data_IF_073025551080
#
_entry.id   IF_073025551080
#
_cell.length_a   1.000
_cell.length_b   1.000
_cell.length_c   1.000
_cell.angle_alpha   90.00
_cell.angle_beta   90.00
_cell.angle_gamma   90.00
#
_symmetry.space_group_name_H-M   'P 1'
#
loop_
_entity.id
_entity.type
_entity.pdbx_description
1 polymer ?
#
# COMPACT_ATOMS: atom_id res chain seq x y z
N UNK A 1 10.40 -26.61 -11.07
CA UNK A 1 10.19 -26.64 -12.21
C UNK A 1 11.46 -25.65 -12.71
N UNK A 2 11.94 -25.76 -13.45
CA UNK A 2 12.76 -25.06 -14.14
C UNK A 2 12.43 -23.43 -14.54
N UNK A 3 13.61 -22.77 -14.52
CA UNK A 3 13.65 -21.17 -14.87
C UNK A 3 13.36 -21.68 -16.44
N UNK A 4 13.89 -22.01 -17.29
CA UNK A 4 13.22 -22.50 -18.55
C UNK A 4 12.20 -22.72 -19.20
N UNK A 5 11.20 -23.91 -18.25
CA UNK A 5 10.31 -24.10 -18.15
C UNK A 5 9.04 -23.15 -17.87
N UNK A 6 9.42 -22.39 -16.99
CA UNK A 6 8.94 -21.55 -16.49
C UNK A 6 8.96 -20.35 -17.51
N UNK A 7 10.20 -19.89 -17.92
CA UNK A 7 9.65 -18.98 -18.93
C UNK A 7 9.09 -19.38 -20.92
N UNK A 8 9.21 -20.64 -20.91
CA UNK A 8 8.37 -21.43 -22.01
C UNK A 8 6.74 -21.27 -21.61
N UNK A 9 6.26 -21.49 -19.96
CA UNK A 9 5.10 -21.77 -19.72
C UNK A 9 4.37 -20.33 -20.06
N UNK A 10 5.49 -19.14 -19.85
CA UNK A 10 4.84 -17.61 -19.79
C UNK A 10 4.43 -17.30 -20.97
N UNK A 11 5.94 -17.40 -21.86
CA UNK A 11 5.61 -17.33 -23.56
C UNK A 11 4.47 -17.98 -23.94
N UNK A 12 3.78 -19.15 -23.71
CA UNK A 12 2.86 -20.03 -23.98
C UNK A 12 0.87 -19.21 -23.22
N UNK A 13 1.47 -18.87 -22.42
CA UNK A 13 0.23 -17.71 -21.59
C UNK A 13 0.19 -16.33 -22.42
N UNK A 14 1.38 -15.79 -22.82
CA UNK A 14 0.94 -14.18 -23.33
C UNK A 14 -0.28 -14.79 -24.05
N UNK A 15 -1.01 -14.98 -25.03
CA UNK A 15 -2.22 -14.68 -25.20
C UNK A 15 -3.23 -14.51 -24.55
N UNK A 16 -3.37 -15.49 -23.62
CA UNK A 16 -4.48 -15.33 -22.07
C UNK A 16 -3.90 -14.18 -21.27
N UNK A 17 -2.82 -13.40 -21.35
CA UNK A 17 -2.24 -12.39 -20.83
C UNK A 17 -2.72 -10.97 -21.27
N UNK A 18 -2.63 -11.00 -22.70
CA UNK A 18 -3.40 -10.07 -23.59
C UNK A 18 -4.61 -10.48 -23.51
N UNK A 19 -5.27 -11.09 -23.80
CA UNK A 19 -7.10 -11.65 -23.21
C UNK A 19 -7.54 -10.72 -22.54
N UNK A 20 -6.74 -10.98 -21.18
CA UNK A 20 -7.51 -10.35 -19.68
C UNK A 20 -6.62 -8.96 -19.98
N UNK A 21 -5.58 -8.47 -20.19
CA UNK A 21 -5.15 -7.14 -20.75
C UNK A 21 -6.96 -6.32 -21.35
N UNK A 22 -6.69 -6.89 -22.62
CA UNK A 22 -8.03 -6.30 -22.93
C UNK A 22 -9.75 -5.79 -22.08
N UNK A 23 -9.35 -7.57 -21.59
CA UNK A 23 -11.13 -7.82 -20.87
C UNK A 23 -10.75 -6.45 -19.76
N UNK A 24 -9.38 -6.08 -19.32
CA UNK A 24 -9.63 -4.83 -18.09
C UNK A 24 -9.91 -3.61 -18.57
N UNK A 25 -9.05 -3.44 -20.05
CA UNK A 25 -9.50 -2.07 -20.69
C UNK A 25 -10.78 -1.84 -21.28
N UNK A 26 -11.90 -2.78 -21.05
CA UNK A 26 -13.13 -2.74 -21.30
C UNK A 26 -13.70 -1.64 -20.18
N UNK A 27 -13.15 -1.55 -18.93
CA UNK A 27 -13.92 -1.02 -17.67
C UNK A 27 -12.64 0.39 -17.34
N UNK A 28 -10.96 0.01 -17.74
CA UNK A 28 -10.15 1.00 -17.52
C UNK A 28 -9.24 1.36 -18.69
N UNK A 29 -9.64 2.04 -19.48
CA UNK A 29 -8.37 1.94 -21.19
C UNK A 29 -7.51 2.36 -20.49
N UNK A 30 -6.66 3.01 -19.82
CA UNK A 30 -5.38 2.85 -19.35
C UNK A 30 -4.60 1.87 -19.16
N UNK A 31 -5.54 0.54 -19.14
CA UNK A 31 -4.33 -0.64 -19.56
C UNK A 31 -3.91 -0.95 -20.10
N UNK A 32 -4.00 0.00 -21.70
CA UNK A 32 -4.00 -0.22 -23.32
C UNK A 32 -2.56 1.09 -22.64
N UNK A 33 -2.63 1.42 -22.34
CA UNK A 33 -1.24 2.43 -22.29
C UNK A 33 -0.14 2.04 -22.19
N UNK A 34 1.04 2.24 -22.79
CA UNK A 34 2.30 2.51 -22.99
C UNK A 34 2.57 0.58 -23.17
N UNK A 35 1.77 -0.02 -23.65
CA UNK A 35 2.19 -1.66 -24.04
C UNK A 35 3.45 -2.03 -24.49
N UNK A 36 4.13 -1.25 -25.20
CA UNK A 36 5.53 -1.32 -25.64
C UNK A 36 6.65 -1.33 -24.52
N UNK A 37 6.27 -0.73 -23.58
CA UNK A 37 6.85 -0.54 -22.07
C UNK A 37 6.55 -2.06 -21.44
N UNK A 38 5.54 -2.63 -21.51
CA UNK A 38 5.09 -4.30 -20.69
C UNK A 38 6.27 -5.37 -21.72
N UNK A 39 6.76 -4.97 -22.79
CA UNK A 39 7.76 -5.39 -23.54
C UNK A 39 9.07 -5.46 -23.55
N UNK A 40 9.65 -4.65 -22.52
CA UNK A 40 10.74 -4.11 -22.22
C UNK A 40 11.31 -2.56 -23.17
N UNK A 41 10.14 -2.69 -24.57
CA UNK A 41 10.41 -0.94 -25.41
C UNK A 41 10.45 0.44 -24.62
N UNK A 42 11.14 1.28 -24.05
CA UNK A 42 11.12 2.22 -23.91
C UNK A 42 11.62 3.70 -24.98
N UNK A 43 11.15 4.47 -24.87
CA UNK A 43 10.86 5.86 -25.69
C UNK A 43 12.42 6.63 -25.04
N UNK A 44 13.09 7.21 -24.08
CA UNK A 44 13.91 7.80 -23.27
C UNK A 44 14.41 7.12 -22.14
N UNK A 45 15.53 7.49 -22.37
CA UNK A 45 16.62 7.19 -21.12
C UNK A 45 16.81 8.35 -20.31
N UNK A 46 16.54 8.37 -19.26
CA UNK A 46 16.69 9.24 -17.71
C UNK A 46 18.45 9.59 -18.31
N UNK A 47 18.72 11.18 -18.24
CA UNK A 47 20.47 10.85 -17.83
C UNK A 47 21.38 10.73 -16.67
N UNK A 48 20.37 10.47 -15.44
CA UNK A 48 21.30 10.27 -14.57
C UNK A 48 21.77 8.81 -14.19
N UNK A 49 22.79 8.58 -13.26
CA UNK A 49 22.64 7.35 -12.80
C UNK A 49 20.91 7.24 -11.95
N UNK A 50 21.01 6.08 -11.91
CA UNK A 50 19.28 5.29 -11.27
C UNK A 50 19.55 4.15 -10.29
N UNK A 51 18.78 4.54 -9.32
CA UNK A 51 18.60 3.64 -8.17
C UNK A 51 16.98 3.23 -9.04
N UNK A 52 16.46 2.14 -8.88
CA UNK A 52 15.54 1.30 -9.77
C UNK A 52 14.52 0.64 -8.87
N UNK A 53 13.38 1.16 -8.60
CA UNK A 53 12.48 0.81 -7.58
C UNK A 53 10.70 0.36 -7.93
N UNK A 54 10.42 -0.60 -7.88
CA UNK A 54 9.48 -1.15 -7.90
C UNK A 54 8.57 -1.62 -7.29
N UNK A 55 7.06 -1.02 -7.49
CA UNK A 55 5.88 -0.71 -6.72
C UNK A 55 4.86 -1.08 -7.32
N UNK A 56 4.06 -1.92 -7.23
CA UNK A 56 3.12 -2.35 -8.33
C UNK A 56 1.90 -1.37 -8.08
N UNK A 57 1.07 -1.31 -7.08
CA UNK A 57 0.14 -0.79 -6.98
C UNK A 57 0.30 0.71 -5.99
N UNK A 58 -1.04 1.35 -5.84
CA UNK A 58 -1.08 2.38 -4.98
C UNK A 58 -0.96 2.26 -3.99
N UNK A 59 -0.68 1.39 -3.01
CA UNK A 59 -0.55 1.38 -1.26
C UNK A 59 1.23 1.01 -1.22
N UNK A 60 1.66 0.10 -2.55
CA UNK A 60 3.37 0.16 -2.45
C UNK A 60 3.08 1.75 -3.04
N UNK A 61 2.58 2.27 -3.75
CA UNK A 61 3.73 3.63 -4.47
C UNK A 61 3.40 4.47 -3.13
N UNK A 62 2.63 4.72 -2.44
CA UNK A 62 2.20 5.59 -1.39
C UNK A 62 3.08 5.20 0.08
N UNK A 63 3.53 3.69 0.18
CA UNK A 63 4.77 3.62 0.98
C UNK A 63 6.31 3.65 0.39
N UNK A 64 6.11 3.68 -0.69
CA UNK A 64 7.61 3.66 -1.14
C UNK A 64 7.73 5.62 -0.96
N UNK A 65 6.81 6.13 -0.96
CA UNK A 65 7.11 7.99 -1.01
C UNK A 65 7.97 8.43 0.06
N UNK A 66 8.47 7.74 1.44
CA UNK A 66 9.08 8.56 2.37
C UNK A 66 10.84 7.90 1.90
N UNK A 67 10.39 6.77 1.24
CA UNK A 67 11.93 6.25 1.25
C UNK A 67 12.61 6.53 -0.17
N UNK A 68 12.16 7.13 -1.55
CA UNK A 68 12.22 7.62 -2.78
C UNK A 68 12.29 9.36 -2.06
N UNK A 69 11.80 9.86 -0.88
CA UNK A 69 12.38 11.06 -0.73
C UNK A 69 13.56 11.37 0.19
N UNK A 70 13.65 10.05 0.70
CA UNK A 70 15.02 10.05 1.34
C UNK A 70 16.62 9.61 0.67
N UNK A 71 16.20 8.56 -0.07
CA UNK A 71 16.90 8.38 -1.58
C UNK A 71 17.38 9.08 -2.40
N UNK A 72 16.48 10.01 -2.90
CA UNK A 72 16.75 11.36 -3.60
C UNK A 72 17.80 12.47 -2.58
N UNK A 73 17.48 13.03 -1.02
CA UNK A 73 17.48 13.71 -0.70
C UNK A 73 19.61 12.87 -0.60
N UNK A 74 19.73 11.86 0.03
CA UNK A 74 20.84 11.21 0.30
C UNK A 74 22.08 10.86 -1.00
N UNK A 75 21.26 10.94 -2.05
CA UNK A 75 21.83 10.54 -3.37
C UNK A 75 21.59 11.69 -4.06
N UNK A 76 22.47 13.04 -4.12
CA UNK A 76 22.22 14.10 -5.08
C UNK A 76 22.20 13.56 -6.28
N UNK A 77 23.32 12.71 -6.55
CA UNK A 77 23.91 12.91 -7.98
C UNK A 77 22.77 11.68 -8.80
N UNK A 78 22.07 10.78 -8.15
CA UNK A 78 20.92 10.18 -8.29
C UNK A 78 19.45 10.21 -9.14
N UNK A 79 18.92 9.77 -9.80
CA UNK A 79 17.54 10.03 -10.12
C UNK A 79 17.09 8.44 -9.54
N UNK A 80 15.61 8.36 -9.37
CA UNK A 80 15.06 7.37 -8.93
C UNK A 80 13.66 6.77 -10.46
N UNK A 81 14.38 5.59 -10.51
CA UNK A 81 13.46 4.91 -11.67
C UNK A 81 12.32 4.28 -11.22
N UNK A 82 10.96 4.70 -11.25
CA UNK A 82 9.87 3.94 -10.00
C UNK A 82 8.48 3.38 -10.86
N UNK A 83 8.91 1.91 -11.31
CA UNK A 83 7.90 0.82 -12.23
C UNK A 83 7.26 0.67 -11.62
N UNK A 84 5.71 0.72 -12.32
CA UNK A 84 4.50 -0.13 -11.95
C UNK A 84 3.97 -1.37 -12.58
N UNK A 85 3.01 -1.98 -12.41
CA UNK A 85 2.43 -2.67 -13.52
C UNK A 85 0.54 -2.40 -13.25
N UNK A 86 0.25 -1.41 -12.75
CA UNK A 86 -1.07 -0.98 -12.61
C UNK A 86 -0.69 0.81 -13.31
N UNK A 87 -2.36 0.94 -13.59
CA UNK A 87 -2.04 1.86 -14.63
C UNK A 87 -2.51 3.14 -13.36
N UNK A 88 -3.35 3.08 -11.55
CA UNK A 88 -3.89 3.31 -10.85
C UNK A 88 -2.35 3.66 -10.01
N UNK A 89 -1.68 2.58 -9.82
CA UNK A 89 -0.05 2.89 -9.12
C UNK A 89 0.54 4.38 -10.09
N UNK A 90 0.61 4.10 -11.18
CA UNK A 90 1.60 4.91 -11.90
C UNK A 90 0.45 6.57 -11.89
N UNK A 91 -0.68 6.17 -11.90
CA UNK A 91 -1.36 7.84 -11.85
C UNK A 91 -0.30 8.20 -10.05
N UNK A 92 -1.07 7.20 -9.01
CA UNK A 92 -0.43 7.55 -7.93
C UNK A 92 1.18 8.38 -7.88
N UNK A 93 2.38 7.35 -8.76
CA UNK A 93 3.35 7.68 -8.66
C UNK A 93 3.49 9.55 -9.40
N UNK A 94 2.38 9.76 -10.16
CA UNK A 94 2.36 11.36 -11.00
C UNK A 94 2.89 12.46 -9.69
N UNK A 95 2.01 12.28 -8.79
CA UNK A 95 2.05 13.10 -7.53
C UNK A 95 3.86 13.05 -6.95
N UNK A 96 4.21 11.94 -7.03
CA UNK A 96 5.49 12.13 -6.71
C UNK A 96 6.73 12.56 -7.58
N UNK A 97 6.12 12.31 -8.95
CA UNK A 97 6.79 13.03 -10.07
C UNK A 97 6.61 14.38 -10.48
N UNK A 98 5.55 15.20 -9.75
CA UNK A 98 5.53 16.26 -9.61
C UNK A 98 6.55 17.26 -8.40
N UNK A 99 7.00 16.08 -7.27
CA UNK A 99 7.31 16.92 -6.25
C UNK A 99 8.75 16.98 -6.19
N UNK A 100 9.59 15.91 -7.44
CA UNK A 100 10.35 15.43 -7.96
C UNK A 100 11.28 15.91 -9.20
N UNK A 101 10.59 16.65 -9.52
CA UNK A 101 10.81 17.42 -11.43
C UNK A 101 12.50 16.63 -11.96
N UNK A 102 12.59 16.07 -13.33
CA UNK A 102 13.81 15.71 -13.89
C UNK A 102 14.49 14.59 -12.71
N UNK A 103 13.99 14.11 -11.87
CA UNK A 103 14.97 13.00 -10.59
C UNK A 103 14.19 11.88 -10.41
N UNK A 104 12.60 12.10 -10.85
CA UNK A 104 11.81 10.76 -10.62
C UNK A 104 11.49 10.26 -12.70
N UNK A 105 11.66 9.31 -12.34
CA UNK A 105 10.53 9.03 -14.06
C UNK A 105 10.16 7.75 -13.66
N UNK A 106 9.18 7.49 -14.76
CA UNK A 106 7.95 6.54 -14.59
C UNK A 106 8.25 5.13 -15.49
N UNK A 107 8.32 3.99 -15.64
CA UNK A 107 7.73 3.26 -16.45
C UNK A 107 7.09 1.90 -15.43
N UNK A 108 6.43 1.36 -16.75
CA UNK A 108 5.99 0.14 -16.57
C UNK A 108 7.32 -1.31 -16.50
N UNK A 109 6.63 -1.86 -15.38
CA UNK A 109 7.51 -3.37 -15.80
C UNK A 109 7.47 -3.81 -16.59
N UNK A 110 8.68 -4.84 -17.19
CA UNK A 110 7.99 -5.64 -18.29
C UNK A 110 7.32 -6.59 -17.89
N UNK A 111 6.87 -7.50 -18.23
CA UNK A 111 6.65 -8.73 -18.21
C UNK A 111 7.56 -9.63 -17.71
N UNK A 112 7.43 -10.86 -17.30
CA UNK A 112 8.87 -11.50 -16.62
C UNK A 112 9.06 -12.48 -17.84
N UNK A 113 9.55 -12.10 -18.93
CA UNK A 113 10.11 -12.37 -20.18
C UNK A 113 11.48 -12.34 -20.27
N UNK A 114 12.46 -13.40 -20.27
CA UNK A 114 14.17 -12.98 -20.74
C UNK A 114 14.52 -12.29 -21.58
N UNK A 115 13.77 -12.30 -22.74
CA UNK A 115 14.51 -11.00 -23.51
C UNK A 115 13.74 -9.64 -22.86
N UNK A 116 12.27 -9.48 -22.36
CA UNK A 116 12.32 -8.23 -22.55
C UNK A 116 12.50 -7.66 -21.11
N UNK A 117 13.18 -8.25 -19.81
CA UNK A 117 13.48 -8.19 -18.61
C UNK A 117 15.13 -8.09 -18.86
N UNK A 118 15.78 -8.11 -20.18
CA UNK A 118 16.95 -7.66 -20.61
C UNK A 118 17.10 -6.47 -21.26
N UNK A 119 16.23 -6.22 -22.43
CA UNK A 119 15.94 -4.73 -22.30
C UNK A 119 16.12 -4.21 -21.78
N UNK A 120 15.16 -4.21 -20.73
CA UNK A 120 14.53 -2.74 -19.52
C UNK A 120 15.80 -2.88 -18.88
N UNK A 121 16.95 -3.48 -18.38
CA UNK A 121 17.76 -3.63 -17.96
C UNK A 121 18.84 -2.84 -18.57
N UNK A 122 19.34 -3.03 -19.98
CA UNK A 122 20.11 -2.69 -20.98
C UNK A 122 19.53 -1.31 -21.06
N UNK A 123 18.76 -0.87 -21.21
CA UNK A 123 18.06 0.17 -21.38
C UNK A 123 18.06 1.17 -20.11
N UNK A 124 17.71 1.07 -19.19
CA UNK A 124 17.64 2.05 -17.87
C UNK A 124 19.47 1.75 -17.11
N UNK A 125 19.64 0.73 -17.03
CA UNK A 125 21.22 0.55 -16.49
C UNK A 125 21.22 1.21 -15.33
N UNK A 126 20.43 0.26 -14.14
CA UNK A 126 20.20 1.16 -12.78
C UNK A 126 20.57 0.63 -12.28
N UNK A 127 21.97 1.25 -10.93
CA UNK A 127 22.85 0.81 -9.98
C UNK A 127 22.53 -0.21 -8.98
N UNK A 128 21.27 0.03 -8.34
CA UNK A 128 20.56 -0.96 -7.56
C UNK A 128 19.04 -0.67 -7.96
N UNK A 129 18.68 -2.61 -8.15
CA UNK A 129 17.25 -2.74 -7.95
C UNK A 129 16.35 -2.99 -6.43
N UNK A 130 15.62 -2.16 -6.24
CA UNK A 130 14.36 -2.38 -4.93
C UNK A 130 13.08 -2.60 -5.79
N UNK A 131 12.84 -4.50 -5.17
CA UNK A 131 11.63 -5.25 -5.49
C UNK A 131 10.78 -4.58 -4.25
N UNK A 132 9.47 -3.98 -4.27
CA UNK A 132 8.73 -4.12 -3.13
C UNK A 132 7.72 -5.51 -2.69
N UNK A 133 7.97 -5.68 -1.36
CA UNK A 133 6.87 -6.37 -0.96
C UNK A 133 7.09 -8.06 -1.18
N UNK A 134 5.90 -8.64 -2.30
CA UNK A 134 6.03 -10.09 -2.91
C UNK A 134 6.76 -10.25 -3.93
N UNK A 135 7.39 -9.38 -4.63
CA UNK A 135 7.39 -8.84 -5.68
C UNK A 135 8.51 -9.72 -6.67
N UNK A 136 8.71 -11.29 -6.24
CA UNK A 136 9.40 -12.49 -6.74
C UNK A 136 9.81 -12.49 -8.53
N UNK A 137 10.15 -11.99 -9.03
CA UNK A 137 10.37 -11.95 -10.89
C UNK A 137 11.64 -13.29 -10.89
N UNK A 138 11.67 -14.36 -11.07
CA UNK A 138 12.55 -15.13 -11.50
C UNK A 138 13.61 -15.09 -12.84
N UNK A 139 12.99 -14.32 -13.91
CA UNK A 139 13.82 -13.35 -15.26
C UNK A 139 14.41 -12.93 -14.89
N UNK A 140 13.67 -12.17 -14.52
CA UNK A 140 14.59 -10.51 -13.62
C UNK A 140 15.44 -10.51 -13.00
N UNK A 141 15.07 -11.13 -11.58
CA UNK A 141 16.05 -11.46 -10.96
C UNK A 141 17.48 -11.99 -11.65
N UNK A 142 17.18 -13.06 -12.86
CA UNK A 142 18.43 -13.96 -13.14
C UNK A 142 18.79 -12.77 -14.56
N UNK A 143 18.64 -11.94 -14.96
CA UNK A 143 18.68 -11.32 -15.93
C UNK A 143 19.63 -10.06 -14.94
N UNK A 144 19.19 -9.62 -13.91
CA UNK A 144 20.05 -8.98 -12.94
C UNK A 144 20.82 -9.29 -12.34
N UNK A 145 20.80 -10.27 -11.70
CA UNK A 145 22.18 -11.10 -11.68
C UNK A 145 23.34 -11.58 -12.94
N UNK A 146 22.91 -11.64 -13.64
CA UNK A 146 24.24 -11.33 -14.89
C UNK A 146 24.48 -10.77 -15.24
N UNK A 147 23.73 -9.28 -14.85
CA UNK A 147 24.21 -7.99 -15.45
C UNK A 147 25.53 -7.58 -14.51
N UNK A 148 25.35 -8.57 -12.93
CA UNK A 148 26.28 -8.21 -11.50
C UNK A 148 25.06 -6.93 -10.95
N UNK A 149 23.75 -6.13 -11.38
CA UNK A 149 23.16 -5.63 -10.74
C UNK A 149 22.94 -5.91 -9.17
N UNK A 150 22.96 -5.17 -8.29
CA UNK A 150 22.87 -5.81 -6.89
C UNK A 150 20.98 -5.46 -7.04
N UNK A 151 20.45 -6.47 -6.17
CA UNK A 151 18.89 -6.50 -5.95
C UNK A 151 18.47 -6.54 -4.58
N UNK A 152 17.89 -6.00 -4.52
CA UNK A 152 17.08 -6.13 -3.00
C UNK A 152 15.75 -6.22 -2.78
N UNK A 153 15.04 -7.02 -2.07
CA UNK A 153 13.84 -7.24 -1.48
C UNK A 153 13.52 -6.11 -0.30
N UNK A 154 12.45 -5.17 -0.45
CA UNK A 154 12.31 -4.20 0.53
C UNK A 154 11.12 -4.50 0.51
N UNK A 155 10.39 -3.69 2.19
CA UNK A 155 8.98 -3.93 2.90
C UNK A 155 8.35 -5.58 2.26
N UNK A 156 9.36 -6.76 2.61
CA UNK A 156 8.76 -7.60 2.28
C UNK A 156 7.91 -8.58 3.26
N UNK A 157 7.07 -9.00 2.45
CA UNK A 157 6.24 -9.52 3.41
C UNK A 157 5.77 -11.10 2.63
N UNK A 158 5.58 -12.27 3.44
CA UNK A 158 5.25 -13.41 2.88
C UNK A 158 4.47 -13.90 3.98
N UNK A 159 2.65 -13.70 3.52
CA UNK A 159 1.98 -15.00 3.91
C UNK A 159 1.95 -16.54 4.30
N UNK A 160 1.78 -17.60 5.34
CA UNK A 160 1.91 -18.77 5.28
C UNK A 160 1.36 -19.00 4.23
N UNK A 161 0.30 -18.82 3.40
CA UNK A 161 -0.17 -19.18 2.20
C UNK A 161 0.74 -19.24 1.12
N UNK A 162 1.07 -18.14 1.36
CA UNK A 162 2.19 -17.65 -0.11
C UNK A 162 3.46 -18.80 -0.03
N UNK A 163 4.03 -18.39 1.45
CA UNK A 163 5.11 -19.49 1.02
C UNK A 163 4.74 -20.68 0.75
N UNK A 164 3.63 -21.46 1.28
CA UNK A 164 3.47 -23.15 0.88
C UNK A 164 2.99 -23.07 -0.18
N UNK A 165 2.53 -22.08 -1.21
CA UNK A 165 2.92 -22.07 -2.43
C UNK A 165 4.56 -21.77 -3.03
N UNK A 166 5.27 -21.14 -2.90
CA UNK A 166 6.49 -21.05 -2.90
C UNK A 166 7.06 -21.91 -2.51
N UNK A 167 7.07 -22.86 -1.84
CA UNK A 167 7.59 -23.91 -1.47
C UNK A 167 7.21 -24.99 -2.49
N UNK A 168 6.49 -25.10 -2.77
CA UNK A 168 6.22 -25.96 -4.11
C UNK A 168 6.71 -25.82 -5.44
N UNK A 169 7.75 -25.01 -5.74
CA UNK A 169 8.54 -24.10 -6.77
C UNK A 169 9.76 -24.34 -6.22
N UNK A 170 10.12 -24.99 -5.45
CA UNK A 170 11.88 -24.40 -4.77
C UNK A 170 13.39 -24.70 -5.46
N UNK A 171 13.13 -25.49 -7.27
CA UNK A 171 14.15 -25.20 -8.42
C UNK A 171 13.94 -23.79 -8.69
N UNK A 172 12.91 -23.15 -8.57
CA UNK A 172 12.24 -21.56 -9.32
C UNK A 172 13.14 -20.67 -8.34
N UNK A 173 12.63 -20.82 -7.17
CA UNK A 173 12.38 -19.38 -6.21
C UNK A 173 13.58 -19.47 -5.24
N UNK A 174 14.35 -20.96 -4.89
CA UNK A 174 15.35 -20.58 -4.16
C UNK A 174 16.46 -19.54 -4.86
N UNK A 175 16.83 -19.87 -6.09
CA UNK A 175 17.89 -19.16 -6.80
C UNK A 175 17.64 -17.95 -6.93
N UNK A 176 16.44 -17.95 -7.08
CA UNK A 176 16.04 -16.43 -7.22
C UNK A 176 15.94 -15.67 -5.67
N UNK A 177 15.85 -15.83 -4.67
CA UNK A 177 15.90 -15.49 -3.37
C UNK A 177 17.47 -15.42 -3.30
N UNK A 178 17.94 -16.48 -3.35
CA UNK A 178 19.34 -16.66 -2.89
C UNK A 178 20.09 -15.77 -3.96
N UNK A 179 19.39 -15.18 -4.65
CA UNK A 179 20.48 -14.10 -5.55
C UNK A 179 19.92 -12.86 -5.42
N UNK A 180 19.56 -12.53 -4.24
CA UNK A 180 18.89 -11.26 -3.94
C UNK A 180 20.64 -10.74 -2.93
N UNK A 181 21.15 -9.63 -3.10
CA UNK A 181 21.93 -8.95 -2.22
C UNK A 181 21.26 -8.51 -0.88
N UNK A 182 20.15 -7.94 -0.68
CA UNK A 182 19.50 -8.25 0.87
C UNK A 182 17.85 -8.59 0.73
N UNK A 183 17.28 -8.66 1.49
CA UNK A 183 15.57 -8.66 1.51
C UNK A 183 15.76 -7.76 3.23
N UNK A 184 14.83 -6.62 3.00
CA UNK A 184 14.51 -5.85 4.38
C UNK A 184 12.90 -6.44 5.09
N UNK A 185 12.58 -7.61 5.77
CA UNK A 185 11.75 -7.46 6.22
C UNK A 185 10.71 -6.98 7.01
N UNK A 186 9.41 -7.01 7.01
CA UNK A 186 8.67 -6.49 7.91
C UNK A 186 8.46 -6.68 9.02
N UNK A 187 8.46 -7.87 8.93
CA UNK A 187 8.46 -8.50 10.40
C UNK A 187 9.70 -9.67 10.92
N UNK A 188 9.63 -10.56 12.11
CA UNK A 188 10.39 -11.39 12.24
C UNK A 188 9.50 -12.62 11.76
N UNK A 189 8.22 -12.70 11.46
CA UNK A 189 7.49 -13.93 11.63
C UNK A 189 7.75 -13.91 9.43
N UNK A 190 7.72 -12.86 9.07
CA UNK A 190 8.38 -12.56 7.14
C UNK A 190 9.44 -13.12 7.08
N UNK A 191 10.49 -12.56 8.12
CA UNK A 191 11.87 -12.88 7.62
C UNK A 191 12.10 -14.12 7.97
N UNK A 192 11.55 -15.16 8.98
CA UNK A 192 12.11 -16.55 8.86
C UNK A 192 11.17 -17.20 7.63
N UNK A 193 10.03 -16.68 7.38
CA UNK A 193 9.26 -17.53 5.93
C UNK A 193 10.26 -17.52 5.06
N UNK A 194 10.96 -16.25 4.83
CA UNK A 194 11.68 -15.85 3.44
C UNK A 194 12.87 -16.79 3.16
N UNK A 195 13.71 -16.86 4.71
CA UNK A 195 14.59 -17.55 5.39
C UNK A 195 13.91 -18.85 4.53
N UNK A 196 13.34 -19.70 5.29
CA UNK A 196 12.70 -20.48 5.00
C UNK A 196 12.45 -21.36 3.50
N UNK A 197 12.36 -20.31 2.42
CA UNK A 197 12.33 -20.45 0.93
C UNK A 197 13.23 -20.25 0.38
N UNK A 198 14.56 -19.68 0.98
CA UNK A 198 15.96 -19.41 0.74
C UNK A 198 16.27 -18.17 0.23
N UNK A 199 15.86 -17.19 1.23
CA UNK A 199 16.46 -16.11 1.25
C UNK A 199 17.46 -16.14 2.28
N UNK A 200 18.70 -15.31 1.75
CA UNK A 200 19.94 -15.56 2.77
C UNK A 200 20.24 -14.13 3.53
N UNK A 201 20.70 -13.14 2.82
CA UNK A 201 20.69 -11.88 3.70
C UNK A 201 19.31 -11.03 4.11
N UNK A 202 18.22 -11.28 5.21
CA UNK A 202 17.28 -11.16 5.50
C UNK A 202 17.57 -10.36 6.70
N UNK A 203 16.95 -9.23 6.82
CA UNK A 203 16.97 -8.40 8.22
C UNK A 203 15.59 -7.78 8.63
N UNK A 204 15.24 -7.58 9.68
CA UNK A 204 14.07 -6.99 10.41
C UNK A 204 13.56 -5.64 10.41
N UNK A 205 13.01 -4.92 9.07
CA UNK A 205 13.32 -3.37 8.74
C UNK A 205 12.14 -2.59 9.26
N UNK A 206 10.66 -3.67 9.77
CA UNK A 206 9.69 -2.74 9.69
C UNK A 206 9.00 -2.41 8.19
N UNK A 207 7.67 -1.94 8.76
CA UNK A 207 6.40 -1.88 7.39
C UNK A 207 6.86 -0.31 7.22
N UNK A 208 7.20 -0.06 5.94
CA UNK A 208 7.13 0.92 5.31
C UNK A 208 6.19 2.35 5.82
N UNK A 209 4.80 1.66 5.71
CA UNK A 209 3.94 2.44 5.98
C UNK A 209 3.34 3.34 7.02
N UNK A 210 3.87 2.54 8.28
CA UNK A 210 4.09 3.22 9.23
C UNK A 210 4.82 4.68 8.98
N UNK A 211 5.95 5.03 8.18
CA UNK A 211 6.62 5.40 8.48
C UNK A 211 5.92 6.93 6.97
N UNK A 212 4.73 6.15 6.39
CA UNK A 212 3.59 7.25 6.12
C UNK A 212 3.31 8.81 6.78
N UNK A 213 4.01 9.74 6.66
CA UNK A 213 3.36 11.32 7.46
C UNK A 213 1.79 11.53 6.65
N UNK A 214 0.75 11.94 7.88
CA UNK A 214 -0.50 12.18 7.22
C UNK A 214 0.15 13.53 6.56
N UNK A 215 -0.96 14.05 5.62
CA UNK A 215 -0.32 15.38 4.63
C UNK A 215 -0.83 16.48 5.93
N UNK A 216 0.01 17.45 6.48
CA UNK A 216 -0.71 18.86 7.44
C UNK A 216 -1.75 19.55 6.88
N UNK A 217 -2.24 19.58 5.30
CA UNK A 217 -3.02 20.30 4.78
C UNK A 217 -4.68 19.24 5.10
N UNK A 218 -4.34 18.14 5.15
CA UNK A 218 -5.40 17.33 5.50
C UNK A 218 -6.24 17.26 6.75
N UNK A 219 -5.07 17.12 7.60
CA UNK A 219 -4.96 16.62 9.44
C UNK A 219 -6.02 18.44 9.05
N UNK A 220 -5.40 19.51 8.98
CA UNK A 220 -6.07 20.88 9.07
C UNK A 220 -7.33 21.18 8.58
N UNK A 221 -7.64 20.20 7.43
CA UNK A 221 -9.34 20.30 6.98
C UNK A 221 -10.09 19.34 7.85
N UNK A 222 -9.36 18.40 8.50
CA UNK A 222 -10.21 17.54 9.29
C UNK A 222 -10.52 18.39 10.55
N UNK A 223 -9.83 18.97 11.11
CA UNK A 223 -9.78 19.87 12.43
C UNK A 223 -10.53 20.70 12.14
N UNK A 224 -10.40 21.42 11.05
CA UNK A 224 -11.62 22.91 10.83
C UNK A 224 -12.84 22.24 10.56
N UNK A 225 -13.33 20.90 10.18
CA UNK A 225 -14.47 19.89 9.76
C UNK A 225 -14.95 19.68 11.46
N UNK A 226 -14.04 19.28 12.60
CA UNK A 226 -14.33 19.21 13.43
C UNK A 226 -14.71 19.91 14.38
N UNK A 227 -13.99 21.29 14.61
CA UNK A 227 -14.26 22.67 15.26
C UNK A 227 -16.01 23.13 14.39
N UNK A 228 -16.67 22.86 12.69
CA UNK A 228 -17.79 22.82 12.99
C UNK A 228 -18.88 22.18 13.23
N UNK A 229 -18.35 20.71 13.56
CA UNK A 229 -19.19 19.42 14.28
C UNK A 229 -19.28 19.79 15.38
N UNK A 230 -18.74 20.71 16.31
CA UNK A 230 -17.94 20.70 17.38
C UNK A 230 -18.00 19.80 18.65
N UNK A 231 -18.86 19.02 19.48
CA UNK A 231 -19.04 18.04 20.32
C UNK A 231 -19.48 16.51 19.80
N UNK A 232 -20.13 16.75 18.69
CA UNK A 232 -21.39 15.76 17.87
C UNK A 232 -20.32 14.52 17.84
N UNK A 233 -20.68 13.78 18.07
CA UNK A 233 -20.09 12.23 18.33
C UNK A 233 -20.16 12.06 16.65
N UNK A 234 -18.78 11.30 16.00
CA UNK A 234 -18.63 11.05 14.27
C UNK A 234 -18.26 9.73 14.60
N UNK A 235 -18.87 8.91 14.15
CA UNK A 235 -18.15 7.28 13.59
C UNK A 235 -18.25 7.02 12.49
N UNK A 236 -17.02 6.97 12.03
CA UNK A 236 -16.44 6.81 10.39
C UNK A 236 -16.17 5.31 9.86
N UNK A 237 -17.25 4.82 9.06
CA UNK A 237 -17.19 3.51 8.51
C UNK A 237 -15.90 4.01 7.10
N UNK A 238 -14.80 3.31 7.29
CA UNK A 238 -13.64 4.36 6.47
C UNK A 238 -13.35 2.99 5.38
N UNK A 239 -13.83 3.76 4.10
CA UNK A 239 -13.10 2.57 3.20
C UNK A 239 -14.31 1.60 3.08
N UNK A 240 -15.35 1.54 2.86
CA UNK A 240 -16.19 0.41 3.01
C UNK A 240 -16.10 -0.57 1.51
N UNK A 241 -16.68 -1.28 1.39
CA UNK A 241 -16.62 -2.54 0.49
C UNK A 241 -18.02 -3.05 0.04
N UNK A 242 -18.42 -3.86 -1.28
CA UNK A 242 -20.18 -3.94 -1.58
C UNK A 242 -20.35 -5.04 -0.38
N UNK A 243 -21.99 -4.63 0.18
CA UNK A 243 -22.22 -5.18 1.22
C UNK A 243 -22.27 -5.16 2.51
N UNK A 244 -20.88 -4.12 2.83
CA UNK A 244 -20.93 -3.70 3.92
C UNK A 244 -21.96 -2.61 4.29
N UNK A 245 -21.80 -1.17 3.67
CA UNK A 245 -22.45 -0.38 3.70
C UNK A 245 -23.95 -0.26 4.05
N UNK A 246 -24.67 -1.81 3.74
CA UNK A 246 -26.21 -1.98 4.09
C UNK A 246 -26.12 -2.79 5.72
N UNK A 247 -24.92 -3.58 5.82
CA UNK A 247 -25.44 -3.90 7.31
C UNK A 247 -24.68 -3.14 8.42
N UNK A 248 -23.56 -1.51 7.88
CA UNK A 248 -23.12 -0.10 8.54
C UNK A 248 -24.86 0.17 9.19
N UNK A 249 -25.71 0.75 7.61
CA UNK A 249 -26.77 1.39 8.18
C UNK A 249 -28.04 0.71 8.65
N UNK A 250 -27.68 -0.61 8.42
CA UNK A 250 -29.04 -1.01 9.06
C UNK A 250 -28.99 -1.26 10.40
N UNK A 251 -27.85 -1.32 11.02
CA UNK A 251 -26.98 -1.66 12.67
C UNK A 251 -26.90 0.07 13.20
N UNK A 252 -26.83 1.02 12.52
CA UNK A 252 -27.15 2.70 13.07
C UNK A 252 -28.45 2.80 13.45
N UNK A 253 -29.75 2.16 12.25
CA UNK A 253 -30.88 2.32 12.89
C UNK A 253 -31.04 1.78 14.33
N UNK A 254 -30.61 0.51 14.95
CA UNK A 254 -30.87 0.24 15.97
C UNK A 254 -29.83 0.59 17.03
N UNK A 255 -29.16 2.13 16.82
CA UNK A 255 -28.40 2.75 17.81
C UNK A 255 -28.84 4.20 18.30
N UNK A 256 -29.33 4.24 19.45
CA UNK A 256 -29.76 5.32 20.57
C UNK A 256 -28.44 5.85 20.72
N UNK A 257 -27.97 6.74 20.01
CA UNK A 257 -26.74 7.47 20.64
C UNK A 257 -27.39 8.98 20.01
N UNK A 258 -27.37 9.90 21.15
CA UNK A 258 -27.83 11.67 20.67
C UNK A 258 -26.89 12.48 19.47
N UNK A 259 -27.40 12.58 18.57
CA UNK A 259 -26.98 13.26 17.95
C UNK A 259 -25.56 12.71 16.92
N UNK A 260 -25.45 11.41 16.97
CA UNK A 260 -24.54 10.73 16.03
C UNK A 260 -24.87 10.95 14.79
N UNK A 261 -23.39 11.05 14.20
CA UNK A 261 -23.15 11.29 12.91
C UNK A 261 -22.25 10.24 12.34
N UNK A 262 -22.95 9.50 11.49
CA UNK A 262 -22.19 8.58 10.71
C UNK A 262 -21.60 8.79 9.28
N UNK A 263 -20.00 8.95 9.14
CA UNK A 263 -19.23 9.12 8.25
C UNK A 263 -18.89 8.47 7.50
N UNK A 264 -19.96 7.98 6.39
CA UNK A 264 -19.79 6.54 5.43
C UNK A 264 -19.05 6.83 4.03
N UNK A 265 -18.13 6.52 3.99
CA UNK A 265 -16.76 6.46 2.92
C UNK A 265 -16.75 5.31 2.22
N UNK A 266 -17.36 5.01 0.87
CA UNK A 266 -16.92 3.72 0.52
C UNK A 266 -15.65 4.06 -0.65
N UNK A 267 -15.37 2.75 -0.40
CA UNK A 267 -13.77 2.78 -1.18
C UNK A 267 -13.61 3.11 -2.73
N UNK A 268 -14.64 2.73 -3.37
CA UNK A 268 -14.17 3.12 -4.99
C UNK A 268 -15.52 3.95 -5.54
N UNK A 269 -14.75 5.19 -6.41
CA UNK A 269 -15.84 5.80 -6.35
C UNK A 269 -17.07 5.31 -7.60
N UNK A 270 -16.95 4.41 -8.65
CA UNK A 270 -18.05 3.67 -9.15
C UNK A 270 -19.32 3.53 -8.19
N UNK A 271 -19.08 3.10 -6.72
CA UNK A 271 -20.05 2.87 -5.85
C UNK A 271 -21.00 4.26 -4.97
N UNK A 272 -20.47 5.59 -5.49
CA UNK A 272 -21.04 6.32 -4.83
C UNK A 272 -22.32 6.81 -5.13
N UNK A 273 -22.99 6.48 -5.77
CA UNK A 273 -23.81 6.61 -6.45
C UNK A 273 -25.05 5.60 -5.87
N UNK A 274 -24.60 4.74 -6.09
CA UNK A 274 -25.20 3.43 -5.97
C UNK A 274 -25.18 3.20 -3.79
N UNK A 275 -24.12 4.20 -3.51
CA UNK A 275 -24.53 3.80 -1.60
C UNK A 275 -25.51 5.21 -1.17
N UNK A 276 -25.48 6.24 -2.77
CA UNK A 276 -26.38 7.69 -1.81
C UNK A 276 -27.71 7.11 -2.53
N UNK A 277 -28.09 6.22 -3.10
CA UNK A 277 -29.33 5.38 -2.98
C UNK A 277 -29.56 4.80 -1.97
N UNK A 278 -29.19 3.60 -1.29
CA UNK A 278 -28.61 3.16 -0.28
C UNK A 278 -29.59 3.30 0.52
N UNK A 279 -28.80 4.91 0.77
CA UNK A 279 -29.22 5.63 2.30
C UNK A 279 -30.63 6.12 2.18
N UNK A 280 -30.71 6.91 1.24
CA UNK A 280 -32.11 7.07 0.58
C UNK A 280 -32.98 6.30 0.89
N UNK A 281 -33.01 5.26 0.18
CA UNK A 281 -34.10 4.23 0.45
C UNK A 281 -34.28 3.35 2.18
N UNK A 282 -33.65 3.88 3.06
CA UNK A 282 -33.42 4.06 4.51
C UNK A 282 -33.97 5.31 5.29
N UNK A 283 -34.38 6.35 4.13
CA UNK A 283 -34.72 7.51 4.82
C UNK A 283 -33.76 8.35 5.55
N UNK A 284 -33.04 7.99 5.61
CA UNK A 284 -32.15 8.70 7.01
C UNK A 284 -31.71 9.95 5.77
N UNK A 285 -31.62 10.97 6.73
CA UNK A 285 -31.25 11.86 6.58
C UNK A 285 -29.41 12.33 6.13
N UNK A 286 -29.17 12.73 5.25
CA UNK A 286 -28.08 12.84 4.49
C UNK A 286 -27.22 14.06 3.44
N UNK A 287 -25.86 14.04 3.95
CA UNK A 287 -25.56 14.98 3.03
C UNK A 287 -24.39 14.71 2.22
N UNK A 288 -23.72 15.56 0.87
CA UNK A 288 -23.04 14.75 0.22
C UNK A 288 -21.84 15.67 0.21
N UNK A 289 -20.25 15.19 0.60
CA UNK A 289 -19.03 15.46 0.53
C UNK A 289 -19.00 15.98 -1.14
N UNK A 290 -18.92 15.19 -1.94
CA UNK A 290 -18.71 15.50 -3.61
C UNK A 290 -19.72 17.09 -3.75
N UNK A 291 -20.75 17.50 -2.64
CA UNK A 291 -21.42 18.79 -3.06
C UNK A 291 -20.85 19.94 -2.51
N UNK A 292 -19.78 20.08 -1.60
CA UNK A 292 -19.34 20.32 -0.88
C UNK A 292 -20.41 20.69 0.57
N UNK A 293 -21.12 19.96 0.48
CA UNK A 293 -22.23 20.13 1.93
C UNK A 293 -21.95 19.47 3.10
N UNK A 294 -22.21 20.33 4.27
CA UNK A 294 -21.41 20.13 5.80
C UNK A 294 -22.57 19.74 6.31
N UNK A 295 -22.59 17.93 7.20
CA UNK A 295 -23.46 18.05 7.70
C UNK A 295 -24.38 19.03 8.66
N UNK A 296 -25.58 19.15 9.15
CA UNK A 296 -26.14 20.15 10.17
C UNK A 296 -26.94 18.74 10.82
N UNK A 297 -27.69 19.49 11.70
CA UNK A 297 -28.03 18.56 13.06
C UNK A 297 -29.00 17.45 12.83
N UNK A 298 -29.75 17.90 12.09
CA UNK A 298 -30.46 16.68 11.02
C UNK A 298 -29.85 15.76 10.09
N UNK A 299 -28.91 16.13 9.75
CA UNK A 299 -27.81 14.77 8.92
C UNK A 299 -27.12 13.68 9.59
N UNK A 300 -28.15 12.49 9.43
CA UNK A 300 -27.58 11.16 10.19
C UNK A 300 -26.38 10.64 9.77
N UNK A 301 -26.22 10.88 8.26
CA UNK A 301 -25.22 10.03 7.55
C UNK A 301 -24.28 11.54 6.32
N UNK A 302 -23.39 11.54 6.71
CA UNK A 302 -22.29 12.31 5.71
C UNK A 302 -21.57 11.34 4.38
N UNK A 303 -22.07 11.25 3.57
CA UNK A 303 -21.61 10.51 2.42
C UNK A 303 -20.42 11.51 1.86
N UNK A 304 -18.61 10.27 2.64
CA UNK A 304 -17.90 11.08 1.75
C UNK A 304 -17.26 9.88 0.56
N UNK A 305 -18.08 10.85 -0.48
CA UNK A 305 -17.84 10.41 -1.98
C UNK A 305 -17.30 11.77 -2.71
N UNK A 306 -15.74 11.05 -1.68
CA UNK A 306 -14.52 11.89 -2.36
C UNK A 306 -13.06 11.06 -2.29
N UNK A 307 -12.13 11.72 -3.30
CA UNK A 307 -11.43 10.73 -2.99
C UNK A 307 -9.58 11.56 -2.76
N UNK A 308 -8.63 10.97 -1.66
CA UNK A 308 -7.76 11.78 -1.16
C UNK A 308 -7.94 12.48 -0.21
N UNK A 309 -8.84 12.48 0.50
CA UNK A 309 -9.62 13.04 1.95
C UNK A 309 -9.51 11.93 3.30
N UNK A 310 -9.27 10.65 3.06
CA UNK A 310 -9.06 9.85 4.07
C UNK A 310 -8.52 10.66 5.83
N UNK A 311 -7.60 11.01 5.59
CA UNK A 311 -6.49 11.39 6.25
C UNK A 311 -7.22 12.52 7.16
N UNK A 312 -8.50 13.62 6.29
CA UNK A 312 -9.16 14.16 7.08
C UNK A 312 -9.86 13.99 8.01
N UNK A 313 -10.66 12.65 7.36
CA UNK A 313 -12.04 12.03 7.86
C UNK A 313 -11.10 11.05 9.25
N UNK A 314 -10.11 10.97 9.06
CA UNK A 314 -9.33 10.16 10.40
C UNK A 314 -9.40 11.34 11.39
N UNK A 315 -9.20 12.49 11.08
CA UNK A 315 -8.19 13.37 11.70
C UNK A 315 -9.87 13.85 12.40
N UNK A 316 -10.90 14.31 12.06
CA UNK A 316 -12.77 14.82 12.09
C UNK A 316 -12.97 13.41 13.21
N UNK A 317 -12.83 12.07 12.58
CA UNK A 317 -13.86 10.81 13.46
C UNK A 317 -13.47 10.71 15.18
N UNK A 318 -14.25 10.33 15.82
CA UNK A 318 -13.90 9.95 16.96
C UNK A 318 -13.38 8.80 16.72
N UNK A 319 -13.79 7.58 16.19
CA UNK A 319 -13.36 6.29 15.87
C UNK A 319 -13.88 5.77 14.44
N UNK A 320 -13.37 4.88 14.46
CA UNK A 320 -13.49 4.29 12.87
C UNK A 320 -13.84 2.72 12.95
N UNK A 321 -14.99 1.93 12.11
CA UNK A 321 -14.91 1.12 11.86
C UNK A 321 -14.06 0.66 10.59
N UNK A 322 -13.09 -0.02 9.92
CA UNK A 322 -12.49 -0.55 9.47
C UNK A 322 -13.30 -1.32 7.98
N UNK A 323 -12.90 -0.57 6.88
CA UNK A 323 -14.12 -1.40 5.75
C UNK A 323 -13.37 -2.57 5.01
N UNK A 324 -13.87 -3.68 4.35
CA UNK A 324 -13.73 -4.65 4.19
C UNK A 324 -13.23 -5.62 5.17
N UNK A 325 -13.20 -5.36 6.31
CA UNK A 325 -13.12 -6.23 7.55
C UNK A 325 -14.43 -7.21 8.05
N UNK A 326 -15.61 -6.42 7.80
CA UNK A 326 -16.96 -7.41 8.10
C UNK A 326 -17.13 -8.32 7.54
N UNK A 327 -16.56 -8.43 5.61
CA UNK A 327 -16.66 -9.15 4.95
C UNK A 327 -15.43 -9.76 4.40
N UNK A 328 -15.59 -10.85 3.50
CA UNK A 328 -14.23 -11.09 3.28
C UNK A 328 -13.20 -10.50 2.25
N UNK A 329 -13.21 -8.98 2.40
CA UNK A 329 -12.30 -8.40 1.52
C UNK A 329 -11.03 -8.56 2.14
N UNK A 330 -10.62 -8.76 3.01
CA UNK A 330 -9.06 -8.43 3.68
C UNK A 330 -8.99 -7.34 4.89
N UNK A 331 -9.83 -6.50 4.49
CA UNK A 331 -9.48 -5.06 5.66
C UNK A 331 -8.41 -3.96 4.63
N UNK A 332 -8.45 -2.06 5.41
CA UNK A 332 -8.22 -1.53 4.77
C UNK A 332 -6.87 -1.48 5.38
N UNK A 333 -6.18 0.16 4.95
CA UNK A 333 -5.10 0.34 5.75
C UNK A 333 -5.46 0.88 7.24
N UNK A 334 -5.35 0.14 8.58
CA UNK A 334 -5.66 1.36 10.12
C UNK A 334 -4.64 1.73 10.59
N UNK A 335 -3.12 1.45 9.80
CA UNK A 335 -1.70 2.11 9.99
C UNK A 335 -2.33 3.80 9.82
N UNK A 336 -3.18 4.06 8.76
CA UNK A 336 -3.41 5.51 8.16
C UNK A 336 -4.50 6.35 9.15
N UNK A 337 -5.26 5.37 9.85
CA UNK A 337 -5.98 5.71 11.02
C UNK A 337 -5.19 6.10 12.43
N UNK A 338 -4.59 5.19 12.65
CA UNK A 338 -3.79 5.50 13.63
C UNK A 338 -2.79 6.23 13.44
N UNK A 339 -2.04 6.98 12.43
CA UNK A 339 -1.26 8.11 12.57
C UNK A 339 -1.93 8.94 12.66
N UNK A 340 -3.62 9.46 12.59
CA UNK A 340 -4.16 9.87 12.89
C UNK A 340 -4.45 10.37 14.29
N UNK A 341 -3.89 9.14 15.41
CA UNK A 341 -4.53 9.03 16.37
C UNK A 341 -6.47 8.57 16.42
N UNK A 342 -6.80 8.08 15.28
CA UNK A 342 -8.16 7.56 15.50
C UNK A 342 -8.44 5.60 15.60
N UNK A 343 -8.60 5.32 16.41
CA UNK A 343 -8.87 4.20 17.03
C UNK A 343 -9.85 3.32 15.89
N UNK A 344 -9.98 1.93 16.05
CA UNK A 344 -10.51 1.23 14.96
C UNK A 344 -11.20 0.21 15.51
N UNK A 345 -12.22 0.00 15.09
CA UNK A 345 -12.76 -1.36 15.32
C UNK A 345 -12.61 -2.16 13.96
N UNK A 346 -12.09 -3.67 13.89
CA UNK A 346 -12.24 -4.54 13.32
C UNK A 346 -12.73 -5.53 13.06
N UNK A 347 -13.47 -5.58 11.54
CA UNK A 347 -14.48 -7.10 11.49
C UNK A 347 -13.29 -8.55 11.36
N UNK A 348 -13.61 -9.46 11.22
CA UNK A 348 -13.11 -10.78 11.13
C UNK A 348 -12.38 -10.74 10.17
N UNK A 349 -12.02 -10.14 8.84
CA UNK A 349 -11.31 -10.11 7.77
C UNK A 349 -10.85 -9.45 7.74
N UNK A 350 -8.82 -9.35 8.21
CA UNK A 350 -8.16 -8.81 8.41
C UNK A 350 -6.75 -9.13 7.78
N UNK A 351 -7.14 -9.95 6.65
CA UNK A 351 -5.76 -11.06 6.37
C UNK A 351 -4.68 -9.75 5.36
N UNK A 352 -5.04 -8.77 5.10
CA UNK A 352 -4.36 -8.19 4.19
C UNK A 352 -3.51 -7.07 5.40
N UNK A 353 -4.08 -7.47 6.48
CA UNK A 353 -3.40 -6.43 7.70
C UNK A 353 -3.24 -6.84 8.58
N UNK A 354 -2.99 -8.76 8.91
CA UNK A 354 -3.51 -9.38 10.09
C UNK A 354 -2.36 -9.50 11.07
N UNK A 355 -1.03 -8.89 10.59
CA UNK A 355 -0.20 -8.63 11.94
C UNK A 355 -0.30 -7.41 11.96
N UNK A 356 -0.53 -6.40 11.50
CA UNK A 356 -0.70 -4.94 12.04
C UNK A 356 -1.94 -5.08 12.80
N UNK A 357 -2.91 -5.64 12.27
CA UNK A 357 -4.46 -5.63 13.03
C UNK A 357 -4.58 -6.46 14.27
N UNK A 358 -3.35 -7.67 14.22
CA UNK A 358 -2.98 -8.38 15.72
C UNK A 358 -2.29 -7.56 16.81
N UNK A 359 -1.41 -6.66 15.95
CA UNK A 359 -0.25 -5.70 17.09
C UNK A 359 -1.43 -4.56 17.55
N UNK A 360 -2.42 -3.68 16.61
CA UNK A 360 -3.23 -2.83 16.90
C UNK A 360 -4.45 -3.33 18.40
N UNK A 361 -4.58 -4.42 17.65
CA UNK A 361 -5.66 -5.24 19.06
C UNK A 361 -4.92 -5.74 20.34
N UNK A 362 -3.55 -5.94 20.28
CA UNK A 362 -3.08 -6.30 21.65
C UNK A 362 -2.77 -5.10 22.47
N UNK A 363 -2.32 -3.82 21.46
CA UNK A 363 -2.01 -2.81 22.09
C UNK A 363 -3.27 -1.88 22.75
N UNK A 364 -4.28 -2.09 22.32
CA UNK A 364 -5.87 -1.65 22.63
C UNK A 364 -5.61 -0.25 22.02
N UNK A 365 -5.26 -0.27 20.50
CA UNK A 365 -5.37 0.43 19.33
C UNK A 365 -6.72 0.13 18.84
N UNK A 366 -7.12 -0.52 18.13
CA UNK A 366 -8.05 -1.73 17.79
C UNK A 366 -8.58 -2.06 18.76
N UNK A 367 -9.80 -2.77 18.31
CA UNK A 367 -11.07 -3.44 18.80
C UNK A 367 -11.75 -3.80 18.27
N UNK A 368 -11.53 -5.69 18.09
CA UNK A 368 -11.93 -6.78 17.55
C UNK A 368 -13.46 -7.01 17.35
N UNK A 369 -14.15 -6.82 16.22
CA UNK A 369 -15.55 -7.31 16.27
C UNK A 369 -16.46 -8.07 15.62
N UNK A 370 -17.35 -9.11 15.55
CA UNK A 370 -17.28 -10.27 15.36
C UNK A 370 -18.63 -9.76 13.55
N UNK A 371 -19.16 -8.28 13.67
CA UNK A 371 -19.92 -8.29 12.81
C UNK A 371 -20.27 -7.01 13.09
N UNK A 372 -21.48 -6.16 12.72
CA UNK A 372 -22.06 -4.79 12.01
C UNK A 372 -22.76 -4.33 13.48
N UNK A 373 -23.51 -5.39 14.01
CA UNK A 373 -24.34 -4.93 15.00
C UNK A 373 -23.14 -4.99 16.11
N UNK A 374 -22.55 -5.82 16.71
CA UNK A 374 -21.12 -5.57 17.37
C UNK A 374 -20.56 -4.53 17.40
N UNK A 375 -19.99 -4.14 16.04
CA UNK A 375 -19.33 -2.63 15.49
C UNK A 375 -20.33 -1.81 16.15
N UNK A 376 -21.36 -1.37 16.03
CA UNK A 376 -22.39 -0.51 16.19
C UNK A 376 -22.24 -0.70 17.95
N UNK A 377 -22.96 -1.73 18.64
CA UNK A 377 -22.45 -1.60 20.63
C UNK A 377 -21.15 -1.05 20.82
N UNK A 378 -20.53 -1.32 19.73
CA UNK A 378 -18.97 -0.93 20.50
C UNK A 378 -18.76 0.38 20.35
N UNK A 379 -18.98 0.70 19.03
CA UNK A 379 -18.91 2.56 18.99
C UNK A 379 -19.69 2.83 20.13
N UNK A 380 -21.29 2.47 20.31
CA UNK A 380 -21.75 3.40 21.04
C UNK A 380 -21.28 3.49 22.88
N UNK A 381 -20.62 2.13 23.51
CA UNK A 381 -19.58 1.59 24.06
C UNK A 381 -18.44 2.75 24.61
N UNK A 382 -17.66 3.15 23.14
CA UNK A 382 -16.71 3.71 23.57
C UNK A 382 -17.06 5.30 23.18
N UNK A 383 -18.21 5.60 22.65
CA UNK A 383 -19.08 7.21 22.62
C UNK A 383 -19.00 7.55 23.59
N UNK A 384 -19.69 6.45 24.27
CA UNK A 384 -20.52 7.03 25.29
C UNK A 384 -19.39 7.23 26.54
N UNK A 385 -18.57 6.39 26.27
CA UNK A 385 -17.50 6.39 27.85
C UNK A 385 -15.96 7.10 27.35
N UNK A 386 -15.92 8.72 27.46
CA UNK A 386 -14.93 9.39 27.01
C UNK A 386 -13.12 9.39 27.33
N UNK A 387 -13.24 8.68 28.38
CA UNK A 387 -12.02 8.20 28.93
C UNK A 387 -11.66 6.79 28.24
N UNK A 388 -12.50 5.80 28.28
CA UNK A 388 -11.94 4.48 27.17
C UNK A 388 -11.74 4.87 26.02
N UNK A 389 -12.45 5.98 25.45
CA UNK A 389 -11.93 6.30 23.97
C UNK A 389 -11.09 7.35 24.04
N UNK A 390 -10.09 7.93 24.57
CA UNK A 390 -9.10 8.55 24.77
C UNK A 390 -8.61 7.66 25.34
N UNK A 391 -8.26 6.60 25.99
CA UNK A 391 -7.11 5.59 26.01
C UNK A 391 -6.59 5.06 24.74
N UNK A 392 -7.80 4.40 24.05
CA UNK A 392 -7.92 4.10 22.96
C UNK A 392 -7.30 4.66 21.71
N UNK A 393 -7.22 5.87 21.66
CA UNK A 393 -6.66 6.89 21.19
C UNK A 393 -5.40 7.26 21.18
N UNK A 394 -4.85 7.01 22.58
CA UNK A 394 -3.42 7.18 22.97
C UNK A 394 -3.02 6.60 22.80
N UNK A 395 -3.30 5.16 22.98
CA UNK A 395 -2.99 3.70 22.46
C UNK A 395 -3.06 3.66 21.18
N UNK A 396 -3.75 3.98 20.30
CA UNK A 396 -3.53 4.52 18.76
C UNK A 396 -2.38 4.87 18.02
N UNK A 397 -2.10 6.47 18.77
CA UNK A 397 -0.90 7.15 18.69
C UNK A 397 0.71 6.49 18.93
N UNK A 398 0.40 6.31 20.16
CA UNK A 398 1.45 4.92 20.38
C UNK A 398 2.18 3.78 19.28
N UNK A 399 0.98 2.81 19.18
CA UNK A 399 1.28 1.92 18.07
C UNK A 399 1.49 2.66 16.85
N UNK A 400 1.64 3.38 16.60
CA UNK A 400 1.89 4.11 15.28
C UNK A 400 3.18 4.78 15.06
N UNK A 401 3.69 5.21 16.33
CA UNK A 401 4.74 6.01 16.51
C UNK A 401 6.15 4.59 16.73
N UNK A 402 5.92 3.53 17.97
CA UNK A 402 6.39 2.47 18.25
C UNK A 402 6.91 2.10 17.15
N UNK A 403 6.08 1.84 15.68
CA UNK A 403 6.72 1.40 14.44
C UNK A 403 7.23 1.76 13.42
N UNK A 404 7.28 3.04 13.91
CA UNK A 404 8.16 4.09 12.77
C UNK A 404 9.46 3.32 12.73
N UNK A 405 10.12 4.29 11.58
CA UNK A 405 12.11 4.16 11.50
C UNK A 405 11.88 3.05 10.10
N UNK A 406 10.82 2.12 9.65
CA UNK A 406 11.19 1.34 8.53
C UNK A 406 11.88 2.25 7.40
N UNK A 407 11.94 3.11 7.11
CA UNK A 407 12.50 4.07 6.23
C UNK A 407 14.05 3.87 6.06
N UNK A 408 14.15 4.75 7.55
CA UNK A 408 15.88 4.56 8.15
C UNK A 408 16.45 3.33 8.23
N UNK A 409 15.51 2.39 8.68
CA UNK A 409 16.79 0.94 8.59
C UNK A 409 16.73 0.91 7.03
N UNK A 410 16.04 0.86 6.26
CA UNK A 410 16.44 -0.01 4.73
C UNK A 410 16.74 1.07 4.14
N UNK A 411 17.12 2.56 4.67
CA UNK A 411 18.18 3.26 3.89
C UNK A 411 19.08 2.86 3.91
N UNK A 412 19.76 2.47 5.64
CA UNK A 412 20.58 1.85 5.88
C UNK A 412 21.08 0.68 5.28
N UNK A 413 20.30 -0.44 4.57
CA UNK A 413 20.65 -1.54 4.28
C UNK A 413 20.97 -1.27 2.86
N UNK A 414 20.26 -0.17 1.89
CA UNK A 414 20.75 0.43 0.87
C UNK A 414 22.34 0.93 0.87
N UNK A 415 22.74 1.64 1.87
CA UNK A 415 23.68 2.35 2.10
C UNK A 415 24.77 1.16 1.90
N UNK A 416 24.37 0.26 2.61
CA UNK A 416 25.32 -1.13 2.49
C UNK A 416 26.09 -1.39 1.26
N UNK A 417 25.11 -1.52 0.33
CA UNK A 417 25.02 -2.15 -0.73
C UNK A 417 25.09 -1.32 -1.65
N UNK A 418 24.79 0.27 -1.94
CA UNK A 418 25.40 1.38 -2.91
C UNK A 418 26.85 1.40 -2.33
N UNK A 419 27.91 1.04 -1.40
CA UNK A 419 29.38 1.64 -1.13
C UNK A 419 29.89 -0.12 -1.63
N UNK A 420 29.31 -0.95 -1.32
CA UNK A 420 29.84 -2.30 -2.03
C UNK A 420 29.58 -2.19 -4.20
N UNK A 421 28.70 -1.37 -4.61
CA UNK A 421 28.83 -1.39 -5.58
C UNK A 421 29.96 0.12 -6.25
N UNK A 422 30.43 0.72 -5.46
CA UNK A 422 31.31 1.98 -5.38
C UNK A 422 32.78 1.20 -5.39
N UNK A 423 32.96 0.26 -4.37
CA UNK A 423 34.32 -0.28 -4.22
C UNK A 423 34.58 -1.54 -5.43
N UNK A 424 33.74 -2.30 -5.93
CA UNK A 424 33.39 -3.18 -7.29
C UNK A 424 33.72 -2.30 -8.29
N UNK A 425 33.55 -1.13 -8.37
CA UNK A 425 33.41 -0.25 -9.78
C UNK A 425 34.90 0.39 -9.64
N UNK A 426 35.75 0.36 -8.64
CA UNK A 426 37.28 0.86 -8.49
C UNK A 426 38.19 -0.07 -8.49
N UNK A 427 37.97 -1.17 -8.70
CA UNK A 427 38.67 -2.68 -8.74
C UNK A 427 39.01 -3.09 -9.94
N UNK A 428 38.48 -2.68 -11.11
CA UNK A 428 38.95 -2.67 -12.70
C UNK A 428 39.85 -1.78 -12.81
N UNK A 429 41.32 -2.41 -13.31
CA UNK A 429 42.54 -1.25 -13.42
C UNK A 429 41.73 -0.87 -15.23
N UNK A 430 42.53 0.05 -15.64
CA UNK A 430 42.48 -0.21 -16.95
C UNK A 430 42.98 -0.81 -17.80
N UNK A 431 42.69 -1.34 -18.46
CA UNK A 431 43.17 -2.33 -19.42
C UNK A 431 44.08 -1.28 -20.57
N UNK A 432 45.20 -1.91 -20.43
CA UNK A 432 46.10 -1.17 -21.31
C UNK A 432 45.87 -1.71 -22.69
N UNK A 433 45.39 -1.49 -23.17
CA UNK A 433 45.39 -1.08 -24.85
C UNK A 433 44.65 -0.34 -26.11
#
# INVERSE_FOLDING_TARGET
MSRLLYSLLFYLAMPLVWLRLFWRARRQPEYLQQLAERHGFYASRPPRRLFWLHAVSVGETRAAAPLIDSLLRAYPGHGVLLTHMTPTGRATGQELLARHPGRLTQAYLPYDLPAACGRFLDHFQPELGLLMETEVWPNLIEAARRRKLPMALINARLSERSQRGYARLPSLIRPALASLSAVAAQSVADAERLQKIGARQVSVCGNLKFDVTPAPAMLQQGSHWRQILAARPVWLAASTREGEEALILDALTELDIPDLLLLLVPRHPQRFAEVAELIGHRRLAFCRRSREELPNRNTQVWLGDSMGEMVAYYALADLALMGGTLLPFGGQNLIEAAACGCPVLLGPHCFNFAEASANAIACGAARAVPDAGAAALAARDLLLHPQALLAMRTAATTFSQTHRGATARTMALIGQLAVKVASATHETPPSCQ
#
